data_IF_777171603065
#
_entry.id   IF_777171603065
#
_cell.length_a   1.000
_cell.length_b   1.000
_cell.length_c   1.000
_cell.angle_alpha   90.00
_cell.angle_beta   90.00
_cell.angle_gamma   90.00
#
_symmetry.space_group_name_H-M   'P 1'
#
loop_
_entity.id
_entity.type
_entity.pdbx_description
1 polymer ?
2 water ?
#
# COMPACT_ATOMS: atom_id res chain seq x y z
N UNK A 19 -16.38 0.88 -29.00
CA UNK A 19 -15.33 -0.08 -28.58
C UNK A 19 -15.95 -1.36 -28.03
N UNK A 20 -17.17 -1.26 -27.49
CA UNK A 20 -17.84 -2.36 -26.80
C UNK A 20 -17.23 -2.60 -25.39
N UNK A 21 -16.45 -1.65 -24.91
CA UNK A 21 -15.81 -1.77 -23.60
C UNK A 21 -16.57 -1.00 -22.55
N UNK A 22 -16.50 -1.50 -21.35
CA UNK A 22 -17.12 -0.81 -20.23
C UNK A 22 -16.18 -0.78 -19.04
N UNK A 23 -16.06 0.39 -18.42
CA UNK A 23 -15.24 0.55 -17.23
C UNK A 23 -16.12 0.42 -15.99
N UNK A 24 -15.84 -0.57 -15.16
CA UNK A 24 -16.66 -0.85 -14.00
C UNK A 24 -15.90 -1.55 -12.88
N UNK A 25 -16.55 -1.74 -11.74
CA UNK A 25 -15.94 -2.43 -10.62
C UNK A 25 -15.87 -3.92 -10.87
N UNK A 26 -14.81 -4.56 -10.37
CA UNK A 26 -14.63 -5.99 -10.51
C UNK A 26 -15.76 -6.74 -9.80
N UNK A 27 -16.31 -7.76 -10.45
CA UNK A 27 -17.32 -8.59 -9.82
C UNK A 27 -17.00 -10.09 -9.90
N UNK A 28 -17.70 -10.87 -9.09
CA UNK A 28 -17.39 -12.29 -8.92
C UNK A 28 -17.32 -13.04 -10.25
N UNK A 29 -18.19 -12.70 -11.18
CA UNK A 29 -18.22 -13.38 -12.48
C UNK A 29 -16.99 -13.07 -13.34
N UNK A 30 -16.22 -12.07 -12.92
CA UNK A 30 -15.03 -11.64 -13.67
C UNK A 30 -13.74 -12.33 -13.21
N UNK A 31 -13.77 -12.90 -12.00
CA UNK A 31 -12.55 -13.33 -11.32
C UNK A 31 -11.62 -14.22 -12.14
N UNK A 32 -12.16 -15.24 -12.80
CA UNK A 32 -11.34 -16.16 -13.58
C UNK A 32 -10.66 -15.45 -14.74
N UNK A 33 -11.42 -14.68 -15.50
CA UNK A 33 -10.88 -13.94 -16.63
C UNK A 33 -9.88 -12.90 -16.13
N UNK A 34 -10.15 -12.34 -14.96
CA UNK A 34 -9.29 -11.35 -14.35
C UNK A 34 -7.93 -11.93 -14.01
N UNK A 35 -7.92 -13.15 -13.47
CA UNK A 35 -6.67 -13.81 -13.11
C UNK A 35 -5.82 -14.05 -14.35
N UNK A 36 -6.46 -14.41 -15.45
CA UNK A 36 -5.77 -14.62 -16.71
C UNK A 36 -5.07 -13.35 -17.17
N UNK A 37 -5.77 -12.23 -17.06
CA UNK A 37 -5.19 -10.93 -17.39
C UNK A 37 -3.96 -10.64 -16.55
N UNK A 38 -4.09 -10.83 -15.24
CA UNK A 38 -2.99 -10.57 -14.32
C UNK A 38 -1.75 -11.39 -14.68
N UNK A 39 -1.96 -12.48 -15.41
CA UNK A 39 -0.85 -13.32 -15.87
C UNK A 39 0.15 -12.54 -16.70
N UNK A 40 -0.30 -11.42 -17.25
CA UNK A 40 0.56 -10.58 -18.08
C UNK A 40 1.44 -9.67 -17.24
N UNK A 41 1.16 -9.54 -15.97
CA UNK A 41 1.87 -8.65 -15.13
C UNK A 41 2.86 -9.42 -14.27
N UNK A 42 2.44 -10.57 -13.78
CA UNK A 42 3.30 -11.35 -12.92
C UNK A 42 2.83 -12.80 -12.82
N UNK A 43 3.56 -13.60 -12.05
CA UNK A 43 3.23 -15.00 -11.84
C UNK A 43 1.80 -15.14 -11.33
N UNK A 44 0.98 -15.89 -12.07
CA UNK A 44 -0.42 -16.05 -11.72
C UNK A 44 -0.93 -17.47 -11.95
N UNK A 45 -0.41 -18.43 -11.16
CA UNK A 45 -0.82 -19.83 -11.25
C UNK A 45 -2.33 -19.99 -11.05
N UNK A 46 -2.90 -21.08 -11.58
CA UNK A 46 -4.33 -21.32 -11.53
C UNK A 46 -4.91 -21.32 -10.13
N UNK A 47 -6.13 -20.79 -9.99
CA UNK A 47 -6.86 -20.84 -8.73
C UNK A 47 -8.31 -21.24 -9.03
N UNK A 48 -8.92 -21.96 -8.11
CA UNK A 48 -10.31 -22.38 -8.28
C UNK A 48 -11.24 -21.19 -8.09
N UNK A 49 -12.47 -21.31 -8.58
CA UNK A 49 -13.48 -20.28 -8.39
C UNK A 49 -13.68 -19.96 -6.93
N UNK A 50 -13.69 -21.00 -6.10
CA UNK A 50 -13.84 -20.83 -4.66
C UNK A 50 -12.68 -20.03 -4.06
N UNK A 51 -11.46 -20.37 -4.46
CA UNK A 51 -10.28 -19.67 -3.98
C UNK A 51 -10.30 -18.21 -4.42
N UNK A 52 -10.62 -17.98 -5.69
CA UNK A 52 -10.70 -16.63 -6.21
C UNK A 52 -11.71 -15.79 -5.45
N UNK A 53 -12.89 -16.36 -5.21
CA UNK A 53 -13.95 -15.66 -4.50
C UNK A 53 -13.50 -15.23 -3.11
N UNK A 54 -12.82 -16.13 -2.41
CA UNK A 54 -12.34 -15.85 -1.06
C UNK A 54 -11.33 -14.71 -1.05
N UNK A 55 -10.45 -14.69 -2.04
CA UNK A 55 -9.45 -13.63 -2.16
C UNK A 55 -10.13 -12.29 -2.44
N UNK A 56 -11.08 -12.30 -3.36
CA UNK A 56 -11.84 -11.09 -3.67
C UNK A 56 -12.51 -10.56 -2.41
N UNK A 57 -12.98 -11.48 -1.56
CA UNK A 57 -13.58 -11.11 -0.29
C UNK A 57 -12.59 -10.42 0.63
N UNK A 58 -11.45 -11.03 0.77
CA UNK A 58 -10.43 -10.52 1.65
C UNK A 58 -10.04 -9.11 1.17
N UNK A 59 -9.93 -8.93 -0.13
CA UNK A 59 -9.55 -7.66 -0.71
C UNK A 59 -10.58 -6.56 -0.44
N UNK A 60 -11.85 -6.89 -0.58
CA UNK A 60 -12.92 -5.95 -0.26
C UNK A 60 -12.87 -5.57 1.22
N UNK A 61 -12.56 -6.56 2.06
CA UNK A 61 -12.43 -6.35 3.50
C UNK A 61 -11.31 -5.35 3.80
N UNK A 62 -10.30 -5.34 2.95
CA UNK A 62 -9.17 -4.43 3.12
C UNK A 62 -9.48 -3.07 2.50
N UNK A 63 -10.70 -2.91 2.00
CA UNK A 63 -11.12 -1.64 1.41
C UNK A 63 -10.55 -1.41 0.02
N UNK A 64 -10.00 -2.46 -0.56
CA UNK A 64 -9.43 -2.38 -1.90
C UNK A 64 -10.53 -2.31 -2.95
N UNK A 65 -10.39 -1.36 -3.88
CA UNK A 65 -11.31 -1.24 -5.00
C UNK A 65 -10.58 -1.61 -6.29
N UNK A 66 -11.20 -2.48 -7.08
CA UNK A 66 -10.61 -2.87 -8.36
C UNK A 66 -11.53 -2.48 -9.52
N UNK A 67 -11.00 -1.65 -10.42
CA UNK A 67 -11.73 -1.27 -11.62
C UNK A 67 -11.19 -2.04 -12.81
N UNK A 68 -12.08 -2.49 -13.68
CA UNK A 68 -11.68 -3.28 -14.84
C UNK A 68 -12.33 -2.77 -16.13
N UNK A 69 -11.64 -3.00 -17.23
CA UNK A 69 -12.25 -2.83 -18.55
C UNK A 69 -12.75 -4.18 -19.02
N UNK A 70 -14.01 -4.23 -19.44
CA UNK A 70 -14.61 -5.48 -19.88
C UNK A 70 -15.17 -5.37 -21.29
N UNK A 71 -14.85 -6.35 -22.13
CA UNK A 71 -15.49 -6.47 -23.42
C UNK A 71 -16.88 -7.06 -23.19
N UNK A 72 -17.87 -6.18 -23.09
CA UNK A 72 -19.23 -6.58 -22.69
C UNK A 72 -19.77 -7.81 -23.40
N UNK A 73 -19.63 -7.86 -24.74
CA UNK A 73 -20.21 -8.95 -25.51
C UNK A 73 -19.80 -10.33 -25.01
N UNK A 74 -18.54 -10.48 -24.61
CA UNK A 74 -18.02 -11.77 -24.16
C UNK A 74 -17.69 -11.77 -22.68
N UNK A 75 -17.58 -10.58 -22.10
CA UNK A 75 -17.25 -10.44 -20.68
C UNK A 75 -15.76 -10.59 -20.40
N UNK A 76 -14.95 -10.64 -21.46
CA UNK A 76 -13.51 -10.80 -21.28
C UNK A 76 -12.89 -9.57 -20.63
N UNK A 77 -12.10 -9.80 -19.59
CA UNK A 77 -11.44 -8.71 -18.87
C UNK A 77 -10.12 -8.37 -19.53
N UNK A 78 -10.00 -7.14 -20.01
CA UNK A 78 -8.84 -6.73 -20.79
C UNK A 78 -8.04 -5.59 -20.15
N UNK A 79 -8.47 -5.18 -18.96
CA UNK A 79 -7.77 -4.12 -18.23
C UNK A 79 -8.16 -4.11 -16.77
N UNK A 80 -7.18 -3.81 -15.91
CA UNK A 80 -7.44 -3.76 -14.47
C UNK A 80 -6.48 -2.83 -13.75
N UNK A 81 -6.98 -2.21 -12.68
CA UNK A 81 -6.18 -1.38 -11.80
C UNK A 81 -6.86 -1.31 -10.45
N UNK A 82 -6.08 -1.44 -9.38
CA UNK A 82 -6.66 -1.47 -8.03
C UNK A 82 -6.25 -0.25 -7.21
N UNK A 83 -7.12 0.13 -6.27
CA UNK A 83 -6.90 1.30 -5.44
C UNK A 83 -7.08 0.99 -3.96
N UNK A 84 -6.08 1.37 -3.16
CA UNK A 84 -6.16 1.22 -1.71
C UNK A 84 -6.05 2.59 -1.07
N UNK A 85 -7.13 3.05 -0.45
CA UNK A 85 -7.14 4.35 0.19
C UNK A 85 -6.79 4.23 1.67
N UNK A 86 -5.65 4.81 2.05
CA UNK A 86 -5.16 4.70 3.43
C UNK A 86 -5.13 6.04 4.14
N UNK A 87 -5.95 6.17 5.19
CA UNK A 87 -5.97 7.37 6.01
C UNK A 87 -4.68 7.48 6.82
N UNK A 88 -4.20 8.71 6.99
CA UNK A 88 -3.00 8.96 7.78
C UNK A 88 -3.32 9.84 8.97
N UNK A 89 -2.48 9.79 10.00
CA UNK A 89 -2.62 10.69 11.13
C UNK A 89 -2.08 12.07 10.77
N UNK A 90 -1.11 12.08 9.85
CA UNK A 90 -0.47 13.32 9.43
C UNK A 90 -1.34 14.10 8.45
N UNK A 91 -0.87 15.29 8.10
CA UNK A 91 -1.62 16.20 7.23
C UNK A 91 -3.11 16.23 7.53
N UNK A 92 -3.45 16.36 8.81
CA UNK A 92 -4.83 16.54 9.23
C UNK A 92 -5.75 15.39 8.87
N UNK A 93 -5.17 14.21 8.66
CA UNK A 93 -5.96 13.01 8.41
C UNK A 93 -6.32 12.74 6.96
N UNK A 94 -5.72 13.51 6.06
CA UNK A 94 -5.96 13.29 4.63
C UNK A 94 -5.33 11.97 4.19
N UNK A 95 -6.06 11.21 3.38
CA UNK A 95 -5.63 9.88 2.99
C UNK A 95 -4.68 9.88 1.81
N UNK A 96 -4.02 8.74 1.61
CA UNK A 96 -3.15 8.53 0.46
C UNK A 96 -3.73 7.43 -0.43
N UNK A 97 -3.84 7.71 -1.72
CA UNK A 97 -4.33 6.72 -2.67
C UNK A 97 -3.20 5.85 -3.20
N UNK A 98 -3.27 4.55 -2.90
CA UNK A 98 -2.27 3.60 -3.37
C UNK A 98 -2.81 2.82 -4.56
N UNK A 99 -2.24 3.05 -5.74
CA UNK A 99 -2.63 2.31 -6.94
C UNK A 99 -1.76 1.07 -7.09
N UNK A 100 -2.42 -0.07 -7.32
CA UNK A 100 -1.74 -1.35 -7.37
C UNK A 100 -2.14 -2.16 -8.60
N UNK A 101 -1.25 -2.99 -9.06
CA UNK A 101 -1.53 -4.00 -10.02
C UNK A 101 -2.25 -3.46 -11.26
N UNK A 102 -1.61 -2.56 -11.97
CA UNK A 102 -2.14 -2.00 -13.20
C UNK A 102 -1.70 -2.89 -14.37
N UNK A 103 -2.68 -3.43 -15.10
CA UNK A 103 -2.37 -4.33 -16.21
C UNK A 103 -3.36 -4.19 -17.34
N UNK A 104 -2.85 -4.15 -18.57
CA UNK A 104 -3.70 -4.06 -19.75
C UNK A 104 -3.33 -5.18 -20.73
N UNK A 105 -4.36 -5.84 -21.27
CA UNK A 105 -4.13 -6.87 -22.26
C UNK A 105 -3.35 -6.30 -23.44
N UNK A 106 -2.26 -6.97 -23.83
CA UNK A 106 -1.41 -6.51 -24.92
C UNK A 106 -2.21 -6.23 -26.20
N UNK A 107 -3.30 -6.97 -26.39
CA UNK A 107 -4.14 -6.78 -27.58
C UNK A 107 -4.78 -5.40 -27.60
N UNK A 108 -4.86 -4.76 -26.43
CA UNK A 108 -5.47 -3.44 -26.31
C UNK A 108 -4.44 -2.35 -26.05
N UNK A 109 -3.24 -2.65 -26.49
CA UNK A 109 -2.08 -1.79 -26.35
C UNK A 109 -2.25 -0.42 -27.01
N UNK A 110 -3.25 -0.32 -27.84
CA UNK A 110 -3.50 0.87 -28.62
C UNK A 110 -4.85 1.51 -28.32
N UNK A 111 -5.48 1.07 -27.23
CA UNK A 111 -6.82 1.53 -26.89
C UNK A 111 -6.82 2.60 -25.80
N UNK A 112 -5.66 2.82 -25.18
CA UNK A 112 -5.55 3.83 -24.13
C UNK A 112 -6.29 3.46 -22.86
N UNK A 113 -6.40 2.17 -22.56
CA UNK A 113 -7.06 1.71 -21.34
C UNK A 113 -6.26 2.08 -20.08
N UNK A 114 -4.95 2.03 -20.19
CA UNK A 114 -4.11 2.37 -19.05
C UNK A 114 -4.41 3.75 -18.51
N UNK A 115 -4.39 4.74 -19.40
CA UNK A 115 -4.69 6.12 -19.02
C UNK A 115 -6.07 6.22 -18.37
N UNK A 116 -7.06 5.60 -19.00
CA UNK A 116 -8.43 5.65 -18.49
C UNK A 116 -8.52 5.08 -17.07
N UNK A 117 -7.90 3.92 -16.87
CA UNK A 117 -7.90 3.27 -15.57
C UNK A 117 -7.27 4.16 -14.50
N UNK A 118 -6.07 4.65 -14.77
CA UNK A 118 -5.35 5.49 -13.82
C UNK A 118 -6.13 6.76 -13.47
N UNK A 119 -6.63 7.45 -14.49
CA UNK A 119 -7.40 8.66 -14.28
C UNK A 119 -8.62 8.38 -13.42
N UNK A 120 -9.30 7.28 -13.69
CA UNK A 120 -10.47 6.87 -12.92
C UNK A 120 -10.12 6.74 -11.44
N UNK A 121 -9.04 6.03 -11.15
CA UNK A 121 -8.63 5.81 -9.77
C UNK A 121 -8.20 7.12 -9.10
N UNK A 122 -7.60 8.02 -9.87
CA UNK A 122 -7.20 9.31 -9.34
C UNK A 122 -8.42 10.13 -8.94
N UNK A 123 -9.48 10.05 -9.75
CA UNK A 123 -10.71 10.76 -9.45
C UNK A 123 -11.35 10.21 -8.18
N UNK A 124 -11.40 8.89 -8.07
CA UNK A 124 -11.92 8.26 -6.85
C UNK A 124 -11.11 8.73 -5.64
N UNK A 125 -9.79 8.69 -5.76
CA UNK A 125 -8.91 9.17 -4.72
C UNK A 125 -9.26 10.60 -4.32
N UNK A 126 -9.40 11.46 -5.32
CA UNK A 126 -9.78 12.85 -5.09
C UNK A 126 -11.06 12.93 -4.26
N UNK A 127 -12.06 12.14 -4.64
CA UNK A 127 -13.36 12.18 -3.99
C UNK A 127 -13.29 11.80 -2.51
N UNK A 128 -12.30 10.98 -2.16
CA UNK A 128 -12.15 10.51 -0.79
C UNK A 128 -11.25 11.41 0.03
N UNK A 129 -10.84 12.53 -0.55
CA UNK A 129 -10.02 13.51 0.17
C UNK A 129 -8.53 13.22 0.18
N UNK A 130 -8.07 12.36 -0.73
CA UNK A 130 -6.65 12.06 -0.83
C UNK A 130 -5.89 13.30 -1.27
N UNK A 131 -4.70 13.50 -0.69
CA UNK A 131 -3.86 14.64 -1.09
C UNK A 131 -2.82 14.21 -2.12
N UNK A 132 -2.60 12.91 -2.24
CA UNK A 132 -1.68 12.38 -3.24
C UNK A 132 -2.04 10.96 -3.64
N UNK A 133 -1.58 10.55 -4.81
CA UNK A 133 -1.72 9.18 -5.27
C UNK A 133 -0.32 8.65 -5.59
N UNK A 134 -0.01 7.46 -5.07
CA UNK A 134 1.30 6.87 -5.29
C UNK A 134 1.18 5.45 -5.82
N UNK A 135 2.23 5.02 -6.52
CA UNK A 135 2.28 3.67 -7.08
C UNK A 135 3.72 3.30 -7.40
N UNK A 136 4.00 2.01 -7.52
CA UNK A 136 5.33 1.55 -7.86
C UNK A 136 5.38 1.12 -9.32
N UNK A 137 6.33 1.68 -10.06
CA UNK A 137 6.43 1.40 -11.48
C UNK A 137 7.73 0.71 -11.84
N UNK A 138 7.65 -0.26 -12.75
CA UNK A 138 8.84 -0.86 -13.33
C UNK A 138 9.51 0.18 -14.22
N UNK A 139 10.73 -0.09 -14.64
CA UNK A 139 11.43 0.83 -15.53
C UNK A 139 10.71 0.93 -16.86
N UNK A 140 10.09 -0.17 -17.26
CA UNK A 140 9.40 -0.25 -18.55
C UNK A 140 8.13 0.61 -18.57
N UNK A 141 7.51 0.79 -17.41
CA UNK A 141 6.27 1.57 -17.32
C UNK A 141 6.52 3.02 -16.92
N UNK A 142 7.73 3.35 -16.59
CA UNK A 142 8.05 4.66 -16.15
C UNK A 142 7.51 5.75 -17.09
N UNK A 143 7.85 5.68 -18.36
CA UNK A 143 7.41 6.68 -19.34
C UNK A 143 5.89 6.86 -19.35
N UNK A 144 5.17 5.75 -19.29
CA UNK A 144 3.71 5.78 -19.27
C UNK A 144 3.18 6.64 -18.13
N UNK A 145 3.75 6.47 -16.94
CA UNK A 145 3.29 7.21 -15.77
C UNK A 145 3.71 8.68 -15.79
N UNK A 146 4.91 8.95 -16.28
CA UNK A 146 5.40 10.32 -16.34
C UNK A 146 4.59 11.16 -17.32
N UNK A 147 4.06 10.52 -18.35
CA UNK A 147 3.23 11.24 -19.32
C UNK A 147 1.85 11.56 -18.74
N UNK A 148 1.42 10.75 -17.77
CA UNK A 148 0.13 10.97 -17.12
C UNK A 148 0.21 12.10 -16.10
N UNK A 149 1.42 12.55 -15.80
CA UNK A 149 1.62 13.64 -14.85
C UNK A 149 2.29 13.18 -13.57
N UNK A 150 2.48 11.89 -13.43
CA UNK A 150 3.20 11.34 -12.28
C UNK A 150 4.68 11.67 -12.40
N UNK A 151 5.34 11.84 -11.26
CA UNK A 151 6.77 12.11 -11.26
C UNK A 151 7.51 11.07 -10.42
N UNK A 152 8.72 10.74 -10.83
CA UNK A 152 9.54 9.80 -10.10
C UNK A 152 9.82 10.33 -8.70
N UNK A 153 9.63 9.48 -7.70
CA UNK A 153 9.81 9.90 -6.33
C UNK A 153 10.79 8.97 -5.62
N UNK A 154 10.36 8.41 -4.49
CA UNK A 154 11.22 7.52 -3.72
C UNK A 154 11.39 6.15 -4.38
N UNK A 155 12.32 5.37 -3.87
CA UNK A 155 12.62 4.06 -4.43
C UNK A 155 11.96 2.95 -3.64
N UNK A 156 11.41 1.96 -4.35
CA UNK A 156 10.79 0.82 -3.70
C UNK A 156 11.84 -0.19 -3.26
N UNK A 157 11.84 -0.51 -1.97
CA UNK A 157 12.72 -1.53 -1.42
C UNK A 157 11.93 -2.81 -1.19
N UNK A 158 12.51 -3.93 -1.59
CA UNK A 158 11.79 -5.21 -1.54
C UNK A 158 12.55 -6.30 -0.79
N UNK A 159 11.82 -7.02 0.05
CA UNK A 159 12.39 -8.16 0.78
C UNK A 159 11.54 -9.40 0.54
N UNK A 160 12.13 -10.41 -0.09
CA UNK A 160 11.41 -11.66 -0.34
C UNK A 160 11.37 -12.52 0.91
N UNK A 161 10.20 -13.07 1.22
CA UNK A 161 10.02 -13.86 2.42
C UNK A 161 10.08 -15.36 2.13
N UNK B 19 16.20 0.62 27.45
CA UNK B 19 15.87 1.94 27.89
C UNK B 19 14.45 1.95 28.33
N UNK B 20 13.94 0.97 29.08
CA UNK B 20 12.52 0.95 29.48
C UNK B 20 11.54 1.13 28.30
N UNK B 21 11.91 0.58 27.19
CA UNK B 21 11.10 0.68 25.98
C UNK B 21 10.28 -0.59 25.75
N UNK B 22 9.05 -0.39 25.28
CA UNK B 22 8.18 -1.51 24.93
C UNK B 22 7.76 -1.44 23.47
N UNK B 23 7.75 -2.56 22.80
CA UNK B 23 7.27 -2.65 21.45
C UNK B 23 5.89 -3.30 21.44
N UNK B 24 4.90 -2.57 20.97
CA UNK B 24 3.51 -3.02 21.04
C UNK B 24 2.62 -2.31 20.02
N UNK B 25 1.40 -2.82 19.82
CA UNK B 25 0.44 -2.18 18.92
C UNK B 25 -0.01 -0.83 19.48
N UNK B 26 -0.37 0.10 18.62
CA UNK B 26 -0.83 1.39 19.01
C UNK B 26 -2.07 1.34 19.89
N UNK B 27 -2.11 2.24 20.85
CA UNK B 27 -3.27 2.33 21.75
C UNK B 27 -3.86 3.73 21.69
N UNK B 28 -5.12 3.86 22.09
CA UNK B 28 -5.81 5.15 22.02
C UNK B 28 -5.06 6.24 22.78
N UNK B 29 -4.55 5.91 23.95
CA UNK B 29 -3.85 6.89 24.78
C UNK B 29 -2.53 7.36 24.15
N UNK B 30 -2.05 6.62 23.14
CA UNK B 30 -0.81 6.94 22.45
C UNK B 30 -0.99 8.06 21.41
N UNK B 31 -2.21 8.32 21.01
CA UNK B 31 -2.50 9.03 19.79
C UNK B 31 -1.81 10.37 19.65
N UNK B 32 -1.91 11.21 20.66
CA UNK B 32 -1.31 12.54 20.63
C UNK B 32 0.22 12.47 20.53
N UNK B 33 0.83 11.65 21.37
CA UNK B 33 2.28 11.49 21.38
C UNK B 33 2.75 10.90 20.04
N UNK B 34 1.97 9.97 19.52
CA UNK B 34 2.28 9.33 18.24
C UNK B 34 2.30 10.36 17.11
N UNK B 35 1.36 11.30 17.16
CA UNK B 35 1.28 12.34 16.16
C UNK B 35 2.53 13.24 16.21
N UNK B 36 2.92 13.61 17.40
CA UNK B 36 4.12 14.41 17.58
C UNK B 36 5.32 13.73 16.92
N UNK B 37 5.41 12.45 17.14
CA UNK B 37 6.48 11.66 16.56
C UNK B 37 6.47 11.77 15.05
N UNK B 38 5.32 11.53 14.46
CA UNK B 38 5.17 11.56 13.00
C UNK B 38 5.51 12.93 12.43
N UNK B 39 5.44 13.96 13.28
CA UNK B 39 5.80 15.31 12.88
C UNK B 39 7.23 15.40 12.39
N UNK B 40 8.05 14.42 12.75
CA UNK B 40 9.43 14.36 12.32
C UNK B 40 9.53 13.78 10.91
N UNK B 41 8.39 13.36 10.37
CA UNK B 41 8.35 12.74 9.06
C UNK B 41 7.70 13.67 8.04
N UNK B 42 6.56 14.24 8.42
CA UNK B 42 5.79 15.11 7.53
C UNK B 42 4.95 16.10 8.33
N UNK B 43 4.13 16.88 7.63
CA UNK B 43 3.21 17.81 8.28
C UNK B 43 2.32 17.05 9.25
N UNK B 44 2.31 17.49 10.50
CA UNK B 44 1.48 16.86 11.52
C UNK B 44 0.71 17.89 12.33
N UNK B 45 -0.20 18.61 11.68
CA UNK B 45 -1.03 19.60 12.35
C UNK B 45 -1.88 18.95 13.45
N UNK B 46 -2.16 19.72 14.51
CA UNK B 46 -2.91 19.24 15.68
C UNK B 46 -4.26 18.65 15.31
N UNK B 47 -4.61 17.53 15.94
CA UNK B 47 -5.92 16.92 15.80
C UNK B 47 -6.46 16.53 17.17
N UNK B 48 -7.78 16.62 17.34
CA UNK B 48 -8.40 16.27 18.61
C UNK B 48 -8.31 14.77 18.86
N UNK B 49 -8.48 14.38 20.12
CA UNK B 49 -8.45 12.97 20.48
C UNK B 49 -9.47 12.16 19.68
N UNK B 50 -10.67 12.69 19.56
CA UNK B 50 -11.74 12.02 18.82
C UNK B 50 -11.37 11.85 17.35
N UNK B 51 -10.81 12.89 16.75
CA UNK B 51 -10.40 12.84 15.35
C UNK B 51 -9.31 11.80 15.13
N UNK B 52 -8.30 11.80 15.99
CA UNK B 52 -7.22 10.83 15.91
C UNK B 52 -7.76 9.41 16.05
N UNK B 53 -8.67 9.23 17.00
CA UNK B 53 -9.28 7.92 17.23
C UNK B 53 -10.06 7.45 16.01
N UNK B 54 -10.78 8.36 15.39
CA UNK B 54 -11.55 8.04 14.19
C UNK B 54 -10.65 7.64 13.03
N UNK B 55 -9.51 8.31 12.92
CA UNK B 55 -8.52 7.98 11.89
C UNK B 55 -7.91 6.61 12.17
N UNK B 56 -7.65 6.33 13.44
CA UNK B 56 -7.13 5.03 13.85
C UNK B 56 -8.10 3.92 13.46
N UNK B 57 -9.39 4.18 13.66
CA UNK B 57 -10.42 3.21 13.29
C UNK B 57 -10.48 3.00 11.79
N UNK B 58 -10.42 4.10 11.04
CA UNK B 58 -10.38 4.05 9.59
C UNK B 58 -9.23 3.16 9.13
N UNK B 59 -8.05 3.41 9.68
CA UNK B 59 -6.85 2.65 9.30
C UNK B 59 -6.98 1.17 9.65
N UNK B 60 -7.57 0.89 10.81
CA UNK B 60 -7.75 -0.48 11.25
C UNK B 60 -8.66 -1.24 10.29
N UNK B 61 -9.69 -0.55 9.78
CA UNK B 61 -10.65 -1.16 8.89
C UNK B 61 -9.95 -1.54 7.65
N UNK B 62 -8.94 -0.77 7.29
CA UNK B 62 -8.17 -1.00 6.07
C UNK B 62 -7.07 -2.04 6.30
N UNK B 63 -7.18 -2.76 7.41
CA UNK B 63 -6.23 -3.83 7.71
C UNK B 63 -4.82 -3.34 7.97
N UNK B 64 -4.70 -2.10 8.43
CA UNK B 64 -3.40 -1.56 8.80
C UNK B 64 -3.10 -1.86 10.26
N UNK B 65 -1.89 -2.29 10.53
CA UNK B 65 -1.38 -2.43 11.88
C UNK B 65 -0.27 -1.45 12.16
N UNK B 66 -0.33 -0.84 13.33
CA UNK B 66 0.72 0.10 13.71
C UNK B 66 1.42 -0.36 14.98
N UNK B 67 2.72 -0.59 14.88
CA UNK B 67 3.53 -0.98 16.03
C UNK B 67 4.36 0.22 16.48
N UNK B 68 4.48 0.39 17.79
CA UNK B 68 5.20 1.54 18.32
C UNK B 68 6.17 1.13 19.42
N UNK B 69 7.24 1.91 19.58
CA UNK B 69 8.09 1.83 20.74
C UNK B 69 7.64 2.88 21.74
N UNK B 70 7.35 2.45 22.96
CA UNK B 70 6.86 3.36 23.99
C UNK B 70 7.81 3.37 25.18
N UNK B 71 8.16 4.56 25.65
CA UNK B 71 8.88 4.69 26.91
C UNK B 71 7.88 4.45 28.02
N UNK B 72 7.85 3.21 28.50
CA UNK B 72 6.78 2.74 29.38
C UNK B 72 6.52 3.63 30.61
N UNK B 73 7.58 4.09 31.26
CA UNK B 73 7.43 4.89 32.47
C UNK B 73 6.62 6.18 32.26
N UNK B 74 6.75 6.78 31.08
CA UNK B 74 6.10 8.06 30.80
C UNK B 74 5.03 7.95 29.72
N UNK B 75 5.10 6.88 28.93
CA UNK B 75 4.14 6.66 27.85
C UNK B 75 4.51 7.37 26.56
N UNK B 76 5.68 8.02 26.54
CA UNK B 76 6.09 8.76 25.36
C UNK B 76 6.41 7.82 24.19
N UNK B 77 5.88 8.15 23.02
CA UNK B 77 6.10 7.36 21.82
C UNK B 77 7.35 7.82 21.10
N UNK B 78 8.30 6.90 20.91
CA UNK B 78 9.61 7.26 20.35
C UNK B 78 9.94 6.48 19.08
N UNK B 79 9.02 5.63 18.65
CA UNK B 79 9.21 4.87 17.41
C UNK B 79 7.88 4.36 16.88
N UNK B 80 7.76 4.32 15.55
CA UNK B 80 6.54 3.87 14.91
C UNK B 80 6.80 3.29 13.53
N UNK B 81 6.01 2.27 13.18
CA UNK B 81 6.03 1.70 11.84
C UNK B 81 4.69 1.03 11.59
N UNK B 82 4.17 1.19 10.38
CA UNK B 82 2.86 0.64 10.04
C UNK B 82 2.96 -0.43 8.96
N UNK B 83 2.12 -1.45 9.08
CA UNK B 83 2.10 -2.55 8.12
C UNK B 83 0.72 -2.71 7.51
N UNK B 84 0.68 -2.81 6.18
CA UNK B 84 -0.57 -2.98 5.46
C UNK B 84 -0.48 -4.26 4.63
N UNK B 85 -1.29 -5.25 4.96
CA UNK B 85 -1.26 -6.52 4.22
C UNK B 85 -2.28 -6.53 3.09
N UNK B 86 -1.81 -6.81 1.89
CA UNK B 86 -2.67 -6.78 0.71
C UNK B 86 -2.81 -8.16 0.07
N UNK B 87 -3.97 -8.80 0.26
CA UNK B 87 -4.21 -10.08 -0.38
C UNK B 87 -4.15 -9.93 -1.91
N UNK B 88 -3.56 -10.87 -2.58
CA UNK B 88 -3.38 -10.84 -4.03
C UNK B 88 -4.05 -12.04 -4.76
N UNK B 89 -4.43 -11.82 -6.00
CA UNK B 89 -4.90 -12.91 -6.85
C UNK B 89 -3.72 -13.68 -7.42
N UNK B 90 -2.60 -12.98 -7.58
CA UNK B 90 -1.39 -13.56 -8.18
C UNK B 90 -0.57 -14.34 -7.15
N UNK B 91 0.49 -14.98 -7.62
CA UNK B 91 1.36 -15.79 -6.75
C UNK B 91 0.57 -16.80 -5.92
N UNK B 92 -0.48 -17.35 -6.51
CA UNK B 92 -1.28 -18.37 -5.84
C UNK B 92 -2.07 -17.84 -4.66
N UNK B 93 -2.31 -16.53 -4.65
CA UNK B 93 -3.12 -15.92 -3.60
C UNK B 93 -2.34 -15.53 -2.36
N UNK B 94 -1.02 -15.40 -2.50
CA UNK B 94 -0.18 -15.00 -1.38
C UNK B 94 -0.15 -13.47 -1.28
N UNK B 95 -0.19 -12.96 -0.05
CA UNK B 95 -0.32 -11.52 0.18
C UNK B 95 1.00 -10.76 0.07
N UNK B 96 0.89 -9.44 0.01
CA UNK B 96 2.05 -8.55 -0.01
C UNK B 96 2.02 -7.64 1.21
N UNK B 97 3.14 -7.56 1.92
CA UNK B 97 3.23 -6.67 3.07
C UNK B 97 3.78 -5.31 2.69
N UNK B 98 3.01 -4.27 2.98
CA UNK B 98 3.42 -2.89 2.70
C UNK B 98 3.79 -2.18 4.00
N UNK B 99 5.06 -1.87 4.16
CA UNK B 99 5.51 -1.10 5.32
C UNK B 99 5.56 0.38 4.98
N UNK B 100 5.06 1.21 5.89
CA UNK B 100 5.03 2.65 5.65
C UNK B 100 5.18 3.44 6.93
N UNK B 101 5.47 4.73 6.78
CA UNK B 101 5.56 5.64 7.91
C UNK B 101 6.47 5.11 9.01
N UNK B 102 7.68 4.73 8.63
CA UNK B 102 8.69 4.32 9.61
C UNK B 102 9.37 5.56 10.15
N UNK B 103 9.21 5.82 11.44
CA UNK B 103 9.79 7.00 12.07
C UNK B 103 10.34 6.68 13.45
N UNK B 104 11.51 7.23 13.75
CA UNK B 104 12.13 7.05 15.06
C UNK B 104 12.55 8.39 15.63
N UNK B 105 12.26 8.61 16.91
CA UNK B 105 12.64 9.84 17.58
C UNK B 105 14.13 10.11 17.37
N UNK B 106 14.48 11.37 17.07
CA UNK B 106 15.86 11.74 16.77
C UNK B 106 16.84 11.29 17.85
N UNK B 107 16.43 11.36 19.10
CA UNK B 107 17.29 11.01 20.23
C UNK B 107 17.61 9.52 20.26
N UNK B 108 16.77 8.72 19.61
CA UNK B 108 16.94 7.26 19.64
C UNK B 108 17.48 6.69 18.34
N UNK B 109 18.02 7.54 17.48
CA UNK B 109 18.57 7.09 16.22
C UNK B 109 19.95 6.47 16.40
N UNK B 110 20.13 5.27 15.87
CA UNK B 110 21.35 4.50 16.09
C UNK B 110 21.22 3.63 17.32
N UNK B 111 19.99 3.51 17.82
CA UNK B 111 19.72 2.70 19.00
C UNK B 111 19.15 1.34 18.61
N UNK B 112 18.78 1.21 17.34
CA UNK B 112 18.28 -0.06 16.82
C UNK B 112 16.77 -0.19 16.79
N UNK B 113 16.07 0.88 17.14
CA UNK B 113 14.60 0.87 17.13
C UNK B 113 14.05 0.63 15.73
N UNK B 114 14.59 1.36 14.75
CA UNK B 114 14.16 1.20 13.37
C UNK B 114 14.24 -0.24 12.91
N UNK B 115 15.39 -0.86 13.13
CA UNK B 115 15.60 -2.26 12.74
C UNK B 115 14.58 -3.18 13.40
N UNK B 116 14.37 -2.99 14.70
CA UNK B 116 13.42 -3.81 15.45
C UNK B 116 12.00 -3.70 14.89
N UNK B 117 11.59 -2.48 14.60
CA UNK B 117 10.26 -2.24 14.04
C UNK B 117 10.08 -2.97 12.71
N UNK B 118 11.03 -2.76 11.80
CA UNK B 118 10.97 -3.39 10.48
C UNK B 118 10.94 -4.90 10.61
N UNK B 119 11.88 -5.46 11.36
CA UNK B 119 11.96 -6.90 11.57
C UNK B 119 10.63 -7.45 12.10
N UNK B 120 10.06 -6.74 13.07
CA UNK B 120 8.78 -7.15 13.64
C UNK B 120 7.70 -7.22 12.58
N UNK B 121 7.61 -6.18 11.76
CA UNK B 121 6.60 -6.12 10.70
C UNK B 121 6.84 -7.18 9.62
N UNK B 122 8.10 -7.49 9.35
CA UNK B 122 8.42 -8.54 8.39
C UNK B 122 7.98 -9.90 8.90
N UNK B 123 8.17 -10.14 10.20
CA UNK B 123 7.75 -11.41 10.80
C UNK B 123 6.24 -11.56 10.75
N UNK B 124 5.52 -10.48 11.07
CA UNK B 124 4.07 -10.48 10.98
C UNK B 124 3.62 -10.82 9.55
N UNK B 125 4.26 -10.17 8.58
CA UNK B 125 3.96 -10.43 7.18
C UNK B 125 4.20 -11.90 6.84
N UNK B 126 5.35 -12.41 7.25
CA UNK B 126 5.71 -13.80 7.00
C UNK B 126 4.67 -14.74 7.60
N UNK B 127 4.23 -14.43 8.83
CA UNK B 127 3.27 -15.26 9.52
C UNK B 127 1.90 -15.27 8.84
N UNK B 128 1.63 -14.27 8.02
CA UNK B 128 0.34 -14.17 7.35
C UNK B 128 0.40 -14.59 5.88
N UNK B 129 1.47 -15.27 5.50
CA UNK B 129 1.57 -15.86 4.16
C UNK B 129 2.12 -14.95 3.09
N UNK B 130 2.51 -13.73 3.46
CA UNK B 130 3.10 -12.81 2.49
C UNK B 130 4.32 -13.43 1.83
N UNK B 131 4.49 -13.17 0.54
CA UNK B 131 5.64 -13.69 -0.19
C UNK B 131 6.72 -12.62 -0.33
N UNK B 132 6.35 -11.37 -0.04
CA UNK B 132 7.31 -10.27 -0.07
C UNK B 132 6.82 -9.12 0.80
N UNK B 133 7.77 -8.30 1.24
CA UNK B 133 7.46 -7.07 1.94
C UNK B 133 8.07 -5.92 1.15
N UNK B 134 7.28 -4.88 0.89
CA UNK B 134 7.77 -3.73 0.13
C UNK B 134 7.57 -2.42 0.89
N UNK B 135 8.40 -1.45 0.61
CA UNK B 135 8.31 -0.14 1.21
C UNK B 135 9.08 0.87 0.36
N UNK B 136 8.78 2.13 0.51
CA UNK B 136 9.45 3.18 -0.24
C UNK B 136 10.48 3.88 0.63
N UNK B 137 11.67 4.11 0.07
CA UNK B 137 12.77 4.67 0.83
C UNK B 137 13.39 5.87 0.13
N UNK B 138 13.79 6.87 0.92
CA UNK B 138 14.55 8.00 0.39
C UNK B 138 15.97 7.54 0.10
N UNK B 139 16.72 8.37 -0.62
CA UNK B 139 18.11 8.06 -0.92
C UNK B 139 18.91 7.83 0.36
N UNK B 140 18.64 8.67 1.36
CA UNK B 140 19.38 8.64 2.62
C UNK B 140 19.19 7.32 3.38
N UNK B 141 18.01 6.72 3.25
CA UNK B 141 17.68 5.53 4.03
C UNK B 141 17.99 4.22 3.31
N UNK B 142 18.40 4.30 2.06
CA UNK B 142 18.69 3.09 1.27
C UNK B 142 19.58 2.10 2.02
N UNK B 143 20.76 2.56 2.45
CA UNK B 143 21.73 1.72 3.16
C UNK B 143 21.10 1.02 4.36
N UNK B 144 20.27 1.75 5.10
CA UNK B 144 19.59 1.20 6.27
C UNK B 144 18.77 -0.03 5.89
N UNK B 145 17.98 0.09 4.84
CA UNK B 145 17.10 -1.00 4.41
C UNK B 145 17.85 -2.14 3.75
N UNK B 146 18.88 -1.81 2.97
CA UNK B 146 19.68 -2.82 2.30
C UNK B 146 20.42 -3.69 3.31
N UNK B 147 20.83 -3.09 4.42
CA UNK B 147 21.50 -3.82 5.49
C UNK B 147 20.55 -4.85 6.10
N UNK B 148 19.26 -4.55 6.06
CA UNK B 148 18.25 -5.45 6.61
C UNK B 148 17.86 -6.54 5.62
N UNK B 149 18.45 -6.50 4.43
CA UNK B 149 18.19 -7.51 3.41
C UNK B 149 17.36 -7.01 2.25
N UNK B 150 16.79 -5.82 2.40
CA UNK B 150 15.98 -5.23 1.34
C UNK B 150 16.83 -4.87 0.12
N UNK B 151 16.23 -4.98 -1.06
CA UNK B 151 16.90 -4.62 -2.31
C UNK B 151 16.05 -3.64 -3.09
N UNK B 152 16.71 -2.66 -3.71
CA UNK B 152 16.02 -1.70 -4.56
C UNK B 152 15.43 -2.41 -5.75
N UNK B 153 14.15 -2.14 -6.03
CA UNK B 153 13.46 -2.75 -7.15
C UNK B 153 12.78 -1.69 -8.02
N UNK B 154 11.48 -1.55 -7.84
CA UNK B 154 10.72 -0.59 -8.64
C UNK B 154 10.84 0.86 -8.15
N UNK B 155 10.26 1.78 -8.88
CA UNK B 155 10.32 3.17 -8.58
C UNK B 155 8.97 3.75 -8.18
N UNK B 156 8.94 4.51 -7.15
CA UNK B 156 7.68 5.11 -6.71
C UNK B 156 7.32 6.28 -7.62
N UNK B 157 6.09 6.29 -8.11
CA UNK B 157 5.58 7.40 -8.91
C UNK B 157 4.52 8.15 -8.12
N UNK B 158 4.58 9.48 -8.14
CA UNK B 158 3.69 10.27 -7.31
C UNK B 158 2.92 11.33 -8.10
N UNK B 159 1.66 11.47 -7.77
CA UNK B 159 0.82 12.50 -8.32
C UNK B 159 0.12 13.23 -7.16
N UNK B 160 0.26 14.56 -7.05
CA UNK B 160 -0.44 15.31 -6.02
C UNK B 160 -1.76 15.85 -6.54
N UNK B 161 -2.83 15.61 -5.78
CA UNK B 161 -4.18 15.99 -6.21
C UNK B 161 -4.54 17.41 -5.78
#
# INVERSE_FOLDING_TARGET
MHHHHHHSSGRENLYFQGVDLELRVLEESDLSSHLELLGHLTEAPPLSGVELANIADMRRRAGIVTKVFCHQPTGRIVGSASLMIQPKFTRGGRAVGHIEDVVVDPSYRGAGLGKALIMDLCEISRSKGCYKVILDSSEKSLPFYEKLGFRAHERQMRLDL
MHHHHHHSSGRENLYFQGVDLELRVLEESDLSSHLELLGHLTEAPPLSGVELANIADMRRRAGIVTKVFCHQPTGRIVGSASLMIQPKFTRGGRAVGHIEDVVVDPSYRGAGLGKALIMDLCEISRSKGCYKVILDSSEKSLPFYEKLGFRAHERQMRLDL
#
